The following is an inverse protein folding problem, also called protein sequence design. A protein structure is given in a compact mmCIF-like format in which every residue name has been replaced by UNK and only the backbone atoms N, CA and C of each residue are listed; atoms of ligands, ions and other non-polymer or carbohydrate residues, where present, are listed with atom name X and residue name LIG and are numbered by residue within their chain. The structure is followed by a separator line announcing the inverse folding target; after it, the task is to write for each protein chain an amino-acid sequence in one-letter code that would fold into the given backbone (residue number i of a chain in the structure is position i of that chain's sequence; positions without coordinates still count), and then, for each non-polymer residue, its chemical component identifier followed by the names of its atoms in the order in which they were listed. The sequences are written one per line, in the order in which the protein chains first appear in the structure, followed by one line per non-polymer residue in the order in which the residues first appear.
data_IF_881040421835
#
_entry.id   IF_881040421835
#
_cell.length_a   1.000
_cell.length_b   1.000
_cell.length_c   1.000
_cell.angle_alpha   90.00
_cell.angle_beta   90.00
_cell.angle_gamma   90.00
#
_symmetry.space_group_name_H-M   'P 1'
#
loop_
_entity.id
_entity.type
_entity.pdbx_description
1 polymer ?
#
# COMPACT_ATOMS: atom_id res chain seq x y z
N UNK A 1 10.97 -44.98 33.00
CA UNK A 1 10.53 -43.62 33.49
C UNK A 1 11.70 -43.12 33.19
N UNK A 2 11.77 -42.56 31.44
CA UNK A 2 12.86 -41.48 31.04
C UNK A 2 13.04 -41.69 29.18
N UNK A 3 12.26 -41.08 28.73
CA UNK A 3 12.88 -41.55 27.61
C UNK A 3 11.52 -40.41 26.55
N UNK A 4 11.17 -39.26 27.00
CA UNK A 4 10.52 -38.39 25.78
C UNK A 4 10.59 -36.60 26.75
N UNK A 5 12.30 -36.63 27.14
CA UNK A 5 12.47 -35.05 27.15
C UNK A 5 13.49 -34.94 26.58
N UNK A 6 13.66 -35.26 25.51
CA UNK A 6 14.97 -34.94 24.75
C UNK A 6 14.85 -34.28 23.08
N UNK A 7 13.61 -34.73 22.74
CA UNK A 7 12.67 -33.57 21.19
C UNK A 7 12.64 -32.70 21.08
N UNK A 8 11.81 -32.14 22.36
CA UNK A 8 11.01 -30.64 22.24
C UNK A 8 12.37 -29.44 22.65
N UNK A 9 13.98 -29.45 22.79
CA UNK A 9 14.87 -28.97 22.89
C UNK A 9 15.45 -28.17 21.60
N UNK A 10 15.15 -29.45 20.64
CA UNK A 10 15.76 -29.14 18.88
C UNK A 10 14.82 -28.18 18.20
N UNK A 11 13.43 -29.04 18.74
CA UNK A 11 12.59 -27.38 17.57
C UNK A 11 12.60 -26.22 17.85
N UNK A 12 12.65 -26.00 19.17
CA UNK A 12 12.84 -24.23 19.56
C UNK A 12 14.37 -23.68 19.05
N UNK A 13 15.16 -24.36 19.28
CA UNK A 13 16.41 -23.25 18.93
C UNK A 13 16.51 -23.53 17.32
N UNK A 14 16.02 -24.33 16.40
CA UNK A 14 15.69 -24.17 15.37
C UNK A 14 14.64 -22.92 15.02
N UNK A 15 13.41 -22.72 15.04
CA UNK A 15 12.60 -21.50 15.27
C UNK A 15 13.55 -20.50 15.71
N UNK A 16 14.40 -20.36 16.83
CA UNK A 16 14.54 -19.14 17.11
C UNK A 16 15.74 -18.24 15.85
N UNK A 17 16.69 -19.47 15.31
CA UNK A 17 17.37 -19.19 13.92
C UNK A 17 16.64 -18.82 13.02
N UNK A 18 15.41 -19.21 12.56
CA UNK A 18 14.72 -19.11 11.53
C UNK A 18 14.12 -17.28 11.53
N UNK A 19 13.80 -17.07 12.84
CA UNK A 19 12.99 -15.65 13.28
C UNK A 19 14.08 -14.39 13.27
N UNK A 20 15.56 -14.88 13.82
CA UNK A 20 16.51 -13.93 13.45
C UNK A 20 16.89 -13.71 11.87
N UNK A 21 16.30 -14.09 10.85
CA UNK A 21 17.09 -13.59 10.16
C UNK A 21 16.04 -12.54 8.72
N UNK A 22 15.18 -11.98 9.13
CA UNK A 22 14.83 -11.00 9.10
C UNK A 22 14.21 -9.67 9.85
N UNK A 23 15.38 -9.58 10.91
CA UNK A 23 15.20 -8.49 11.70
C UNK A 23 16.27 -7.88 12.15
N UNK A 24 17.61 -8.33 11.58
CA UNK A 24 18.55 -7.36 11.98
C UNK A 24 19.70 -7.15 10.87
N UNK A 25 19.55 -6.22 10.00
CA UNK A 25 20.36 -5.09 9.65
C UNK A 25 19.48 -3.87 9.93
N UNK A 26 19.74 -3.44 11.25
CA UNK A 26 19.56 -2.00 11.80
C UNK A 26 19.98 -1.24 10.66
N UNK A 27 19.01 -0.36 10.60
CA UNK A 27 19.53 1.14 9.40
C UNK A 27 20.42 1.82 10.62
N UNK A 28 21.60 1.45 10.06
CA UNK A 28 23.06 2.30 10.17
C UNK A 28 22.98 3.48 9.05
N UNK A 29 23.09 4.40 9.85
CA UNK A 29 23.29 5.71 8.81
C UNK A 29 21.85 6.36 8.16
N UNK A 30 20.90 6.96 8.88
CA UNK A 30 20.30 7.40 8.60
C UNK A 30 21.32 9.42 8.91
N UNK A 31 22.68 8.96 7.99
CA UNK A 31 23.29 10.49 8.02
C UNK A 31 24.26 10.67 6.79
N UNK A 32 23.87 11.75 6.27
CA UNK A 32 24.03 12.16 4.36
C UNK A 32 23.28 11.68 3.53
N UNK A 33 21.75 12.20 3.70
CA UNK A 33 20.85 11.91 2.38
C UNK A 33 20.92 13.31 1.72
N UNK A 34 22.48 13.64 1.30
CA UNK A 34 22.84 14.66 0.05
C UNK A 34 24.31 14.24 -0.31
N UNK A 35 24.42 13.55 -0.91
CA UNK A 35 24.59 13.26 -2.39
C UNK A 35 23.85 12.37 -3.43
N UNK A 36 23.76 11.00 -2.81
CA UNK A 36 22.81 10.28 -4.07
C UNK A 36 21.61 10.51 -4.18
N UNK A 37 20.84 10.82 -3.41
CA UNK A 37 19.25 11.30 -4.12
C UNK A 37 19.58 11.94 -4.70
N UNK A 38 20.34 13.30 -4.91
CA UNK A 38 20.52 14.41 -5.90
C UNK A 38 21.19 13.94 -6.97
N UNK A 39 22.13 12.77 -6.75
CA UNK A 39 22.49 12.26 -7.96
C UNK A 39 21.70 11.19 -8.82
N UNK A 40 20.24 10.70 -7.95
CA UNK A 40 19.98 9.61 -8.93
C UNK A 40 18.36 10.25 -9.16
N UNK A 41 18.23 11.52 -8.76
CA UNK A 41 16.89 11.78 -8.23
C UNK A 41 16.45 12.01 -9.64
N UNK A 42 16.88 12.31 -10.86
CA UNK A 42 16.89 12.89 -12.00
C UNK A 42 16.04 11.67 -12.52
N UNK A 43 17.24 10.37 -12.51
CA UNK A 43 16.89 8.75 -12.80
C UNK A 43 15.87 7.93 -12.26
N UNK A 44 15.43 8.69 -11.07
CA UNK A 44 14.32 8.79 -10.39
C UNK A 44 13.15 8.59 -10.93
N UNK A 45 12.77 10.18 -11.01
CA UNK A 45 12.16 10.56 -11.90
C UNK A 45 11.96 10.12 -13.48
N UNK A 46 12.85 10.02 -14.14
CA UNK A 46 12.43 9.71 -15.43
C UNK A 46 12.03 7.89 -15.90
N UNK A 47 12.46 7.33 -14.46
CA UNK A 47 11.81 6.17 -14.14
C UNK A 47 10.11 5.50 -14.05
N UNK A 48 9.84 6.99 -12.87
CA UNK A 48 9.03 6.84 -12.47
C UNK A 48 7.22 7.48 -13.43
N UNK A 49 8.19 8.75 -14.09
CA UNK A 49 7.74 9.10 -16.01
C UNK A 49 7.40 7.90 -17.00
N UNK A 50 8.27 7.45 -17.12
CA UNK A 50 8.30 5.69 -17.77
C UNK A 50 6.90 5.44 -16.95
N UNK A 51 7.29 4.80 -16.11
CA UNK A 51 5.79 4.18 -15.60
C UNK A 51 4.93 4.50 -15.46
N UNK A 52 4.54 5.79 -15.18
CA UNK A 52 3.52 6.47 -15.25
C UNK A 52 2.85 6.71 -16.92
N UNK A 53 3.87 6.97 -18.01
CA UNK A 53 3.07 6.96 -18.86
C UNK A 53 2.88 6.02 -20.15
N UNK A 54 1.51 5.64 -20.04
CA UNK A 54 0.94 4.91 -20.73
C UNK A 54 1.35 4.74 -22.22
N UNK A 55 1.22 6.03 -23.02
CA UNK A 55 1.57 5.62 -24.31
C UNK A 55 3.17 6.66 -24.44
N UNK A 56 4.10 6.45 -24.84
CA UNK A 56 5.46 7.08 -24.83
C UNK A 56 5.06 8.26 -26.16
N UNK A 57 4.43 7.14 -27.55
CA UNK A 57 4.23 7.91 -29.17
C UNK A 57 2.84 8.62 -29.01
N UNK A 58 2.17 8.99 -27.66
CA UNK A 58 0.70 9.72 -27.66
C UNK A 58 0.92 10.86 -28.53
N UNK A 59 2.14 11.54 -28.65
CA UNK A 59 2.38 13.24 -29.59
C UNK A 59 2.91 12.50 -31.19
N UNK A 60 3.00 11.61 -31.80
CA UNK A 60 2.52 11.14 -33.25
C UNK A 60 1.05 10.85 -33.84
N UNK A 61 0.67 10.42 -32.90
CA UNK A 61 -0.78 10.05 -32.88
C UNK A 61 -1.50 11.36 -33.86
N UNK A 62 -2.01 11.73 -35.33
CA UNK A 62 -2.73 12.60 -35.48
C UNK A 62 -3.96 12.45 -35.08
N UNK A 63 -4.86 11.27 -35.33
CA UNK A 63 -5.88 11.10 -34.58
C UNK A 63 -6.35 12.16 -33.30
N UNK A 64 -7.92 12.68 -33.87
CA UNK A 64 -8.52 13.37 -32.31
C UNK A 64 -8.58 12.78 -31.31
N UNK A 65 -8.10 13.33 -30.11
CA UNK A 65 -8.97 12.00 -28.68
C UNK A 65 -9.83 12.08 -28.77
N UNK A 66 -10.50 10.86 -28.76
CA UNK A 66 -12.09 10.61 -28.12
C UNK A 66 -12.00 11.47 -26.84
N UNK A 67 -12.91 12.53 -27.14
CA UNK A 67 -13.34 12.91 -25.65
C UNK A 67 -14.55 12.60 -25.09
N UNK A 68 -14.94 12.69 -23.76
CA UNK A 68 -16.23 12.06 -23.03
C UNK A 68 -17.28 12.73 -23.79
N UNK A 69 -18.10 11.58 -24.07
CA UNK A 69 -19.72 11.33 -24.64
C UNK A 69 -20.88 12.98 -24.12
N UNK A 70 -21.43 13.13 -25.04
CA UNK A 70 -22.37 14.49 -24.27
C UNK A 70 -23.17 14.03 -22.90
N UNK A 71 -23.60 12.85 -23.48
CA UNK A 71 -24.58 12.35 -22.41
C UNK A 71 -23.61 12.00 -21.16
N UNK A 72 -22.86 11.36 -20.92
CA UNK A 72 -21.73 11.05 -19.91
C UNK A 72 -21.53 12.36 -19.35
N UNK A 73 -20.54 13.17 -20.10
CA UNK A 73 -20.61 15.14 -19.51
C UNK A 73 -21.71 15.42 -18.62
N UNK A 74 -22.99 15.10 -19.00
CA UNK A 74 -24.25 15.68 -18.71
C UNK A 74 -24.82 15.04 -17.40
N UNK A 75 -24.40 13.36 -17.54
CA UNK A 75 -24.86 12.79 -15.94
C UNK A 75 -23.75 13.38 -15.09
N UNK A 76 -22.40 12.84 -15.46
CA UNK A 76 -21.17 13.41 -14.72
C UNK A 76 -21.45 14.38 -13.72
N UNK A 77 -22.24 15.66 -14.52
CA UNK A 77 -22.59 17.08 -14.18
C UNK A 77 -23.70 17.20 -13.39
N UNK A 78 -24.84 16.53 -13.64
CA UNK A 78 -25.91 16.05 -13.25
C UNK A 78 -25.29 15.34 -11.28
N UNK A 79 -24.38 14.20 -11.38
CA UNK A 79 -24.51 13.41 -10.21
C UNK A 79 -22.98 14.00 -9.15
N UNK A 80 -22.34 15.10 -9.54
CA UNK A 80 -21.74 16.28 -9.12
C UNK A 80 -22.17 16.85 -8.45
N UNK A 81 -23.73 17.73 -9.07
CA UNK A 81 -24.71 18.53 -8.04
C UNK A 81 -25.19 17.61 -7.08
N UNK A 82 -25.87 16.31 -7.41
CA UNK A 82 -26.32 15.62 -6.85
C UNK A 82 -25.86 15.14 -5.03
N UNK A 83 -24.88 15.20 -5.65
CA UNK A 83 -24.03 15.16 -4.09
C UNK A 83 -23.85 15.66 -3.24
N UNK A 84 -23.89 17.35 -3.34
CA UNK A 84 -24.12 18.45 -2.63
C UNK A 84 -25.96 18.67 -1.97
N UNK A 85 -26.54 17.95 -2.31
CA UNK A 85 -27.50 17.89 -1.94
C UNK A 85 -28.01 17.05 -1.09
N UNK A 86 -27.27 15.66 -1.29
CA UNK A 86 -27.33 14.27 -0.48
C UNK A 86 -27.09 14.81 0.76
N UNK A 87 -27.22 14.64 1.96
CA UNK A 87 -26.62 13.88 3.53
C UNK A 87 -25.68 13.01 3.07
N UNK A 88 -24.48 13.37 3.26
CA UNK A 88 -23.40 12.03 3.61
C UNK A 88 -24.09 11.03 4.52
N UNK A 89 -23.90 9.88 3.58
CA UNK A 89 -24.48 8.51 4.04
C UNK A 89 -24.05 8.22 5.29
N UNK A 90 -24.50 7.88 6.77
CA UNK A 90 -23.81 7.58 7.71
C UNK A 90 -23.36 6.08 7.60
N UNK A 91 -21.42 6.37 6.95
CA UNK A 91 -21.27 5.28 7.16
C UNK A 91 -21.31 4.59 8.39
N UNK A 92 -22.20 3.34 8.51
CA UNK A 92 -22.22 2.43 9.90
C UNK A 92 -21.00 1.82 9.84
N UNK A 93 -19.51 2.67 10.58
CA UNK A 93 -18.22 1.63 10.52
C UNK A 93 -18.88 0.53 11.54
N UNK A 94 -19.46 -0.51 11.10
CA UNK A 94 -19.07 -1.88 11.90
C UNK A 94 -17.69 -2.15 12.04
N UNK A 95 -17.45 -2.00 13.22
CA UNK A 95 -15.78 -1.87 13.80
C UNK A 95 -15.37 -3.32 13.63
N UNK A 96 -14.52 -3.88 13.02
CA UNK A 96 -13.73 -4.95 12.78
C UNK A 96 -13.50 -5.38 13.93
N UNK A 97 -14.11 -6.66 14.13
CA UNK A 97 -13.85 -7.14 15.61
C UNK A 97 -12.90 -7.23 15.90
N UNK A 98 -12.13 -5.64 17.45
CA UNK A 98 -11.86 -6.20 18.68
C UNK A 98 -11.92 -6.35 20.01
N UNK A 99 -14.06 -6.28 19.96
CA UNK A 99 -14.23 -6.74 20.82
C UNK A 99 -14.28 -8.20 21.29
N UNK A 100 -13.16 -8.67 21.22
CA UNK A 100 -13.42 -10.37 21.56
C UNK A 100 -12.11 -10.32 22.67
N UNK A 101 -11.82 -9.76 23.95
CA UNK A 101 -11.23 -10.51 24.91
C UNK A 101 -11.08 -8.60 25.48
N UNK A 102 -12.54 -8.79 26.38
CA UNK A 102 -12.57 -7.68 27.44
C UNK A 102 -13.81 -7.65 28.48
N UNK A 103 -13.98 -8.67 29.13
CA UNK A 103 -14.96 -9.11 30.07
C UNK A 103 -15.21 -10.42 30.48
N UNK A 104 -14.59 -10.77 31.76
CA UNK A 104 -14.62 -10.91 32.80
C UNK A 104 -15.73 -11.23 33.72
N UNK A 105 -15.30 -12.37 34.56
CA UNK A 105 -16.01 -12.80 36.12
C UNK A 105 -17.56 -13.56 35.41
N UNK A 106 -17.40 -14.76 35.44
CA UNK A 106 -18.15 -16.07 36.34
C UNK A 106 -18.02 -17.05 36.00
#
# INVERSE_FOLDING_TARGET
MKAFQTASSVGILAVVFALAGCGSTASSGMQSRTPNLDAQFGQAVEMAKAQQTLNPDASKNPDPVKGVDGRAAREAIERYEASFQRPPPQQNIFSIGVSGTSGGGQ
#
